data_IF_946727262571
#
_entry.id   IF_946727262571
#
_cell.length_a   1.000
_cell.length_b   1.000
_cell.length_c   1.000
_cell.angle_alpha   90.00
_cell.angle_beta   90.00
_cell.angle_gamma   90.00
#
_symmetry.space_group_name_H-M   'P 1'
#
loop_
_entity.id
_entity.type
_entity.pdbx_description
1 polymer ?
#
# COMPACT_ATOMS: atom_id res chain seq x y z
N UNK A 1 -18.87 -17.93 0.57
CA UNK A 1 -18.46 -16.94 1.92
C UNK A 1 -19.25 -15.82 1.98
N UNK A 2 -20.36 -15.85 3.11
CA UNK A 2 -21.16 -14.76 3.21
C UNK A 2 -20.60 -13.28 3.85
N UNK A 3 -21.39 -12.59 3.16
CA UNK A 3 -20.62 -11.36 3.84
C UNK A 3 -20.31 -10.90 5.03
N UNK A 4 -21.20 -11.76 5.97
CA UNK A 4 -20.86 -11.84 7.89
C UNK A 4 -19.85 -12.36 7.91
N UNK A 5 -18.95 -12.98 7.01
CA UNK A 5 -17.68 -13.55 7.51
C UNK A 5 -16.45 -12.79 7.21
N UNK A 6 -16.71 -11.90 5.80
CA UNK A 6 -16.47 -11.09 4.94
C UNK A 6 -15.50 -9.88 6.48
N UNK A 7 -16.89 -9.03 6.57
CA UNK A 7 -17.25 -7.90 7.92
C UNK A 7 -16.50 -8.63 8.77
N UNK A 8 -16.24 -9.80 9.63
CA UNK A 8 -15.47 -10.34 11.05
C UNK A 8 -13.65 -10.48 10.55
N UNK A 9 -13.74 -10.99 9.33
CA UNK A 9 -12.17 -10.81 8.96
C UNK A 9 -11.75 -9.23 8.95
N UNK A 10 -12.42 -8.24 8.54
CA UNK A 10 -12.42 -7.09 8.37
C UNK A 10 -11.93 -6.20 10.03
N UNK A 11 -12.85 -6.37 10.58
CA UNK A 11 -12.72 -6.53 12.26
C UNK A 11 -11.26 -6.87 13.03
N UNK A 12 -11.30 -8.40 12.58
CA UNK A 12 -10.12 -8.79 13.65
C UNK A 12 -8.58 -8.58 12.88
N UNK A 13 -8.53 -8.03 11.58
CA UNK A 13 -7.98 -7.46 11.02
C UNK A 13 -7.74 -5.90 11.05
N UNK A 14 -8.07 -5.00 11.28
CA UNK A 14 -8.11 -4.05 12.01
C UNK A 14 -7.59 -3.92 12.82
N UNK A 15 -8.56 -5.04 14.15
CA UNK A 15 -7.90 -4.96 15.58
C UNK A 15 -6.29 -5.22 15.55
N UNK A 16 -5.86 -6.04 15.04
CA UNK A 16 -4.42 -6.63 15.04
C UNK A 16 -3.37 -5.55 14.70
N UNK A 17 -3.94 -4.97 13.36
CA UNK A 17 -2.95 -3.43 13.16
C UNK A 17 -2.89 -2.61 13.75
N UNK A 18 -3.81 -2.21 14.75
CA UNK A 18 -4.11 -1.14 15.50
C UNK A 18 -3.08 -1.57 17.26
N UNK A 19 -3.31 -2.66 17.33
CA UNK A 19 -2.21 -3.61 18.58
C UNK A 19 -0.91 -3.56 18.48
N UNK A 20 -0.30 -3.60 16.98
CA UNK A 20 1.44 -3.66 17.01
C UNK A 20 1.81 -2.04 16.81
N UNK A 21 2.75 -1.90 17.15
CA UNK A 21 3.11 -0.29 17.11
C UNK A 21 4.04 0.05 15.58
N UNK A 22 3.93 0.94 14.97
CA UNK A 22 4.67 1.14 14.29
C UNK A 22 6.07 0.85 14.39
N UNK A 23 6.52 0.29 12.74
CA UNK A 23 7.86 -0.47 12.42
C UNK A 23 7.79 -1.90 13.26
N UNK A 24 6.60 -2.54 13.71
CA UNK A 24 6.22 -3.68 14.22
C UNK A 24 7.22 -4.36 15.21
N UNK A 25 7.80 -3.36 16.10
CA UNK A 25 8.71 -3.78 16.85
C UNK A 25 10.46 -4.00 16.35
N UNK A 26 10.03 -3.64 15.28
CA UNK A 26 11.38 -4.49 14.88
C UNK A 26 11.75 -5.09 13.67
N UNK A 27 10.09 -5.57 13.44
CA UNK A 27 9.77 -6.55 12.11
C UNK A 27 9.86 -6.17 10.74
N UNK A 28 11.10 -5.78 9.77
CA UNK A 28 10.60 -5.33 8.63
C UNK A 28 10.28 -6.84 7.75
N UNK A 29 9.41 -6.44 6.84
CA UNK A 29 9.35 -7.23 5.52
C UNK A 29 9.55 -6.31 4.30
N UNK A 30 10.51 -7.52 3.47
CA UNK A 30 10.83 -7.25 1.81
C UNK A 30 9.38 -7.48 0.94
N UNK A 31 8.73 -7.40 0.71
CA UNK A 31 7.31 -8.60 0.33
C UNK A 31 7.17 -9.05 -1.31
N UNK A 32 8.25 -9.34 -1.51
CA UNK A 32 8.24 -10.30 -2.88
C UNK A 32 7.64 -11.52 -2.85
N UNK A 33 6.48 -11.32 -2.63
CA UNK A 33 5.60 -12.56 -2.19
C UNK A 33 5.58 -13.35 -3.43
N UNK A 34 5.46 -12.75 -4.74
CA UNK A 34 5.45 -13.65 -6.28
C UNK A 34 6.15 -12.71 -7.19
N UNK A 35 7.25 -12.44 -6.53
CA UNK A 35 8.79 -12.08 -7.47
C UNK A 35 8.31 -10.38 -7.52
N UNK A 36 8.85 -9.56 -7.91
CA UNK A 36 9.12 -8.01 -7.66
C UNK A 36 9.04 -7.56 -8.98
N UNK A 37 8.38 -6.74 -9.66
CA UNK A 37 8.30 -5.90 -10.85
C UNK A 37 9.36 -5.25 -10.54
N UNK A 38 9.54 -4.17 -10.05
CA UNK A 38 9.78 -2.98 -9.85
C UNK A 38 10.39 -2.75 -8.34
N UNK A 39 12.40 -3.49 -8.02
CA UNK A 39 12.94 -3.96 -9.02
C UNK A 39 12.59 -5.53 -10.13
N UNK A 40 13.06 -5.22 -11.35
CA UNK A 40 12.84 -6.94 -12.34
C UNK A 40 13.21 -8.10 -11.48
N UNK A 41 12.58 -8.77 -10.55
CA UNK A 41 13.29 -10.00 -9.61
C UNK A 41 11.72 -10.95 -9.97
N UNK A 42 11.51 -11.29 -10.92
CA UNK A 42 10.49 -12.55 -11.05
C UNK A 42 10.25 -13.62 -9.91
N UNK A 43 11.48 -14.20 -9.87
CA UNK A 43 11.75 -15.39 -8.59
C UNK A 43 12.07 -15.07 -7.38
N UNK A 44 11.78 -13.81 -7.09
CA UNK A 44 12.22 -13.26 -5.71
C UNK A 44 10.78 -13.74 -4.75
N UNK A 45 11.37 -14.06 -3.45
CA UNK A 45 10.69 -14.14 -2.64
C UNK A 45 10.92 -13.59 -1.56
N UNK A 46 9.35 -13.11 -0.56
CA UNK A 46 9.28 -11.85 0.41
C UNK A 46 10.46 -12.54 1.43
N UNK A 47 10.81 -11.69 2.25
CA UNK A 47 11.68 -11.87 3.49
C UNK A 47 11.57 -11.20 4.82
N UNK A 48 11.63 -11.36 5.59
CA UNK A 48 11.34 -11.16 7.48
C UNK A 48 12.56 -10.84 7.57
N UNK A 49 12.65 -9.58 8.14
CA UNK A 49 14.30 -9.41 8.92
C UNK A 49 13.51 -8.67 10.43
N UNK A 50 14.71 -9.02 11.30
CA UNK A 50 14.81 -8.23 12.42
C UNK A 50 13.99 -8.78 13.34
N UNK A 51 13.63 -10.20 13.58
CA UNK A 51 12.58 -11.12 14.32
C UNK A 51 13.55 -11.54 15.48
N UNK A 52 12.91 -12.02 16.89
CA UNK A 52 13.30 -12.21 17.86
C UNK A 52 12.65 -13.52 18.56
N UNK A 53 12.86 -13.46 19.82
CA UNK A 53 11.63 -14.14 20.52
C UNK A 53 10.63 -13.08 21.31
N UNK A 54 11.13 -12.28 21.29
CA UNK A 54 10.24 -10.96 21.70
C UNK A 54 8.73 -10.78 20.92
N UNK A 55 9.40 -10.61 19.69
CA UNK A 55 8.39 -9.74 18.83
C UNK A 55 7.33 -10.72 18.20
N UNK A 56 7.97 -11.94 17.57
CA UNK A 56 7.82 -12.81 16.88
C UNK A 56 5.63 -13.17 17.32
N UNK A 57 4.94 -12.33 16.99
CA UNK A 57 3.70 -11.68 17.36
C UNK A 57 2.84 -12.06 15.61
N UNK A 58 1.57 -12.19 16.00
CA UNK A 58 0.93 -12.40 14.38
C UNK A 58 0.85 -11.14 13.96
N UNK A 59 0.63 -9.58 15.61
CA UNK A 59 -0.04 -8.61 14.72
C UNK A 59 1.44 -7.90 14.08
N UNK A 60 2.50 -8.11 14.77
CA UNK A 60 3.59 -8.12 14.32
C UNK A 60 3.87 -7.98 12.81
N UNK A 61 3.79 -9.49 12.81
CA UNK A 61 3.82 -10.16 11.22
C UNK A 61 2.53 -9.26 10.57
N UNK A 62 1.61 -8.90 10.80
CA UNK A 62 0.73 -8.47 9.83
C UNK A 62 0.96 -6.87 9.74
N UNK A 63 1.56 -6.33 10.96
CA UNK A 63 2.10 -4.43 10.81
C UNK A 63 2.95 -4.68 9.70
N UNK A 64 4.25 -5.60 9.80
CA UNK A 64 5.50 -5.66 9.03
C UNK A 64 4.99 -5.41 7.58
N UNK A 65 4.17 -6.49 6.91
CA UNK A 65 3.78 -6.45 6.17
C UNK A 65 2.93 -5.44 5.46
N UNK A 66 1.83 -4.99 5.93
CA UNK A 66 1.38 -3.28 5.53
C UNK A 66 2.40 -2.60 5.19
N UNK A 67 3.07 -2.04 6.40
CA UNK A 67 4.46 -1.21 6.35
C UNK A 67 5.37 -1.95 4.76
N UNK A 68 5.86 -2.81 4.97
CA UNK A 68 6.49 -3.26 3.96
C UNK A 68 5.99 -3.17 2.40
N UNK A 69 5.09 -3.37 2.59
CA UNK A 69 3.98 -2.98 0.65
C UNK A 69 3.90 -1.42 0.98
N UNK A 70 3.95 -0.50 1.53
CA UNK A 70 3.52 0.77 1.51
C UNK A 70 4.94 1.02 1.06
N UNK A 71 6.32 0.46 1.70
CA UNK A 71 7.80 1.38 1.25
C UNK A 71 7.52 0.43 -0.68
N UNK A 72 7.49 -0.97 -0.41
CA UNK A 72 7.27 -0.69 -1.87
C UNK A 72 6.34 0.42 -2.74
N UNK A 73 5.37 0.83 -2.64
CA UNK A 73 4.96 1.59 -3.16
C UNK A 73 5.66 3.20 -3.13
N UNK A 74 6.38 3.40 -1.97
CA UNK A 74 6.81 4.51 -1.64
C UNK A 74 8.15 4.59 -3.19
N UNK A 75 8.93 3.30 -3.21
CA UNK A 75 9.85 3.18 -4.21
C UNK A 75 9.88 3.48 -5.31
N UNK A 76 8.18 2.89 -5.44
CA UNK A 76 7.57 3.21 -7.07
C UNK A 76 7.20 4.87 -7.38
N UNK A 77 6.60 5.49 -6.57
CA UNK A 77 6.37 6.62 -6.29
C UNK A 77 8.03 7.69 -6.76
N UNK A 78 9.11 7.07 -6.04
CA UNK A 78 10.24 7.73 -6.21
C UNK A 78 10.58 8.61 -7.82
N UNK A 79 10.47 7.24 -8.81
CA UNK A 79 11.06 7.63 -10.29
C UNK A 79 9.92 8.75 -10.42
N UNK A 80 8.82 8.80 -10.28
CA UNK A 80 7.97 10.29 -10.95
C UNK A 80 8.45 11.85 -9.94
N UNK A 81 8.57 11.58 -8.88
CA UNK A 81 9.29 12.36 -7.85
C UNK A 81 10.81 13.02 -8.29
N UNK A 82 10.95 12.17 -8.50
CA UNK A 82 12.89 12.40 -9.14
C UNK A 82 12.95 12.87 -10.75
N UNK A 83 11.52 13.08 -11.32
CA UNK A 83 11.19 13.97 -12.09
C UNK A 83 10.27 15.09 -12.37
N UNK A 84 10.26 15.42 -11.39
CA UNK A 84 9.38 16.64 -10.58
C UNK A 84 8.20 16.97 -10.28
N UNK A 85 7.60 15.32 -10.71
CA UNK A 85 6.30 15.38 -10.35
C UNK A 85 5.85 14.95 -9.19
N UNK A 86 5.27 15.87 -8.26
CA UNK A 86 4.97 15.80 -6.97
C UNK A 86 3.18 15.57 -6.94
N UNK A 87 3.18 14.19 -6.72
CA UNK A 87 1.62 13.72 -5.99
C UNK A 87 1.44 14.92 -4.83
N UNK A 88 0.13 15.51 -5.28
CA UNK A 88 -0.67 16.26 -3.69
C UNK A 88 -1.71 15.49 -3.24
N UNK A 89 -1.79 13.76 -3.66
CA UNK A 89 -2.73 12.96 -3.07
C UNK A 89 -2.75 11.98 -3.68
N UNK A 90 -2.97 10.57 -2.83
CA UNK A 90 -3.00 9.47 -2.93
C UNK A 90 -4.23 9.08 -3.16
N UNK A 91 -4.38 8.39 -4.33
CA UNK A 91 -6.48 7.45 -3.85
C UNK A 91 -6.07 5.99 -4.23
N UNK A 92 -6.82 5.72 -3.02
CA UNK A 92 -6.88 4.31 -2.80
C UNK A 92 -8.34 3.06 -3.01
N UNK A 93 -7.75 2.07 -3.88
CA UNK A 93 -8.86 1.50 -4.09
C UNK A 93 -8.21 0.15 -3.82
N UNK A 94 -9.61 -1.03 -3.62
CA UNK A 94 -9.59 -2.53 -2.97
C UNK A 94 -9.35 -2.29 -2.16
N UNK A 95 -9.63 -3.94 -1.22
CA UNK A 95 -9.92 -3.79 -0.16
C UNK A 95 -9.23 -3.18 1.07
N UNK A 96 -8.02 -3.36 0.71
CA UNK A 96 -7.20 -2.15 1.54
C UNK A 96 -7.17 -0.83 1.66
N UNK A 97 -8.20 -0.38 1.03
CA UNK A 97 -8.62 0.84 1.19
C UNK A 97 -9.30 0.78 2.34
N UNK A 98 -10.39 -0.37 2.65
CA UNK A 98 -11.56 -0.43 3.81
C UNK A 98 -10.88 0.14 5.54
N UNK A 99 -9.65 -0.42 5.55
CA UNK A 99 -8.77 -0.51 6.70
C UNK A 99 -8.38 0.92 7.04
N UNK A 100 -8.65 1.49 8.25
CA UNK A 100 -8.09 2.52 8.38
C UNK A 100 -6.54 2.77 8.46
N UNK A 101 -6.40 1.57 9.68
CA UNK A 101 -5.02 1.63 9.90
C UNK A 101 -3.83 1.78 8.18
N UNK A 102 -4.33 0.73 7.29
CA UNK A 102 -3.40 0.99 5.97
C UNK A 102 -3.76 2.67 5.42
N UNK A 103 -4.44 2.81 5.23
CA UNK A 103 -4.79 4.02 4.65
C UNK A 103 -3.60 5.03 5.21
N UNK A 104 -3.62 5.19 7.00
CA UNK A 104 -2.81 6.26 7.36
C UNK A 104 -1.22 6.15 7.22
N UNK A 105 -0.92 3.96 7.49
CA UNK A 105 0.16 3.87 7.11
C UNK A 105 0.85 4.35 5.55
N UNK A 106 -0.41 4.68 4.47
CA UNK A 106 -0.11 4.92 3.33
C UNK A 106 0.51 6.53 3.33
N UNK A 107 -0.58 6.58 4.47
CA UNK A 107 -0.42 8.75 4.07
C UNK A 107 1.05 9.10 4.43
N UNK A 108 1.06 8.01 5.89
CA UNK A 108 2.40 8.68 6.70
C UNK A 108 4.03 8.27 6.12
N UNK A 109 4.19 7.31 5.40
CA UNK A 109 4.93 6.51 5.02
C UNK A 109 5.06 7.42 3.64
N UNK A 110 3.91 7.50 2.85
CA UNK A 110 4.17 8.62 1.59
C UNK A 110 4.24 9.81 1.75
N UNK A 111 4.22 10.36 3.06
CA UNK A 111 4.12 12.20 3.09
C UNK A 111 3.02 12.90 2.57
N UNK A 112 2.04 12.21 1.76
CA UNK A 112 0.82 12.62 0.98
C UNK A 112 -0.66 12.15 1.59
N UNK A 113 -1.28 13.16 1.54
CA UNK A 113 -2.59 12.96 2.08
C UNK A 113 -3.11 11.71 0.88
N UNK A 114 -4.23 10.97 1.84
CA UNK A 114 -4.58 10.03 0.86
C UNK A 114 -6.22 10.17 0.88
N UNK A 115 -7.07 9.57 -0.41
CA UNK A 115 -8.89 9.48 -0.05
C UNK A 115 -8.72 8.24 -0.66
N UNK A 116 -9.83 7.84 -0.50
CA UNK A 116 -10.85 6.83 -1.02
C UNK A 116 -11.80 7.14 -2.01
N UNK A 117 -11.94 6.10 -2.91
CA UNK A 117 -13.44 6.30 -3.92
C UNK A 117 -14.56 6.16 -3.09
N UNK A 118 -15.91 6.14 -3.61
CA UNK A 118 -16.71 5.87 -3.33
C UNK A 118 -17.02 3.85 -3.74
N UNK A 119 -17.00 4.20 -5.10
CA UNK A 119 -16.78 2.90 -5.52
C UNK A 119 -15.50 2.41 -5.64
N UNK A 120 -15.26 1.30 -4.96
CA UNK A 120 -13.95 0.46 -4.40
C UNK A 120 -14.15 -0.45 -5.85
N UNK A 121 -14.58 -1.07 -6.66
CA UNK A 121 -14.91 -2.03 -7.79
C UNK A 121 -13.83 -0.95 -8.96
N UNK A 122 -13.02 -0.70 -8.75
CA UNK A 122 -12.36 0.40 -9.78
C UNK A 122 -11.84 -0.33 -11.39
N UNK A 123 -11.74 -1.26 -11.59
CA UNK A 123 -11.37 -2.00 -12.58
C UNK A 123 -12.91 -1.80 -13.43
N UNK A 124 -13.62 -2.77 -12.66
CA UNK A 124 -14.82 -2.82 -13.34
C UNK A 124 -15.77 -1.63 -13.42
N UNK A 125 -15.77 -0.80 -12.59
CA UNK A 125 -16.35 0.90 -12.68
C UNK A 125 -15.53 1.20 -14.01
N UNK A 126 -14.32 1.65 -14.06
CA UNK A 126 -13.90 1.93 -15.12
C UNK A 126 -14.17 1.55 -16.45
N UNK A 127 -14.20 0.28 -16.55
CA UNK A 127 -14.46 -0.68 -17.82
C UNK A 127 -15.89 -0.06 -18.12
N UNK A 128 -17.10 0.33 -17.08
CA UNK A 128 -17.82 0.51 -17.33
C UNK A 128 -18.10 1.72 -17.92
N UNK A 129 -17.03 2.72 -17.71
CA UNK A 129 -17.39 4.03 -17.79
C UNK A 129 -16.75 4.44 -19.76
N UNK A 130 -15.59 3.43 -19.86
CA UNK A 130 -15.61 3.37 -20.86
C UNK A 130 -16.44 2.52 -22.25
N UNK A 131 -16.84 1.76 -21.84
CA UNK A 131 -18.24 1.31 -22.43
C UNK A 131 -19.26 2.73 -22.56
N UNK A 132 -19.59 2.86 -22.10
CA UNK A 132 -20.50 4.02 -22.09
C UNK A 132 -20.20 5.66 -22.76
N UNK A 133 -18.96 5.66 -22.57
CA UNK A 133 -17.99 6.56 -23.58
C UNK A 133 -18.03 5.88 -25.28
N UNK A 134 -18.07 4.65 -25.33
CA UNK A 134 -17.63 4.22 -26.54
C UNK A 134 -19.19 4.67 -27.40
N UNK A 135 -20.15 4.21 -26.65
CA UNK A 135 -21.52 3.97 -27.11
C UNK A 135 -22.40 5.89 -26.95
N UNK A 136 -21.98 6.46 -26.57
CA UNK A 136 -22.68 7.57 -26.36
C UNK A 136 -22.08 9.14 -26.40
N UNK A 137 -22.83 9.94 -26.15
CA UNK A 137 -22.08 11.17 -26.95
C UNK A 137 -20.78 11.94 -25.95
N UNK A 138 -21.02 11.06 -24.71
CA UNK A 138 -20.19 11.62 -23.63
C UNK A 138 -18.50 11.44 -23.37
N UNK A 139 -17.67 11.98 -23.38
CA UNK A 139 -16.63 11.98 -23.20
C UNK A 139 -16.02 11.03 -21.97
N UNK A 140 -14.83 10.35 -22.06
CA UNK A 140 -14.76 9.62 -20.75
C UNK A 140 -14.20 10.70 -20.03
N UNK A 141 -13.31 11.76 -20.02
CA UNK A 141 -12.86 12.22 -19.24
C UNK A 141 -13.95 12.97 -18.52
N UNK A 142 -15.51 13.79 -19.26
CA UNK A 142 -16.71 14.13 -18.27
C UNK A 142 -17.68 13.07 -17.68
N UNK A 143 -17.15 12.05 -17.99
CA UNK A 143 -17.83 10.73 -17.46
C UNK A 143 -17.24 10.55 -16.01
N UNK A 144 -15.81 10.34 -16.31
CA UNK A 144 -14.94 10.12 -14.77
C UNK A 144 -15.18 11.49 -14.03
N UNK A 145 -15.28 12.64 -14.55
CA UNK A 145 -15.36 13.54 -13.52
C UNK A 145 -16.60 13.44 -12.52
N UNK A 146 -17.65 13.42 -13.60
CA UNK A 146 -19.00 13.36 -13.20
C UNK A 146 -19.29 12.25 -11.89
N UNK A 147 -18.95 10.76 -12.54
CA UNK A 147 -19.17 9.30 -11.40
C UNK A 147 -18.12 9.41 -10.67
N UNK A 148 -17.15 9.97 -10.88
CA UNK A 148 -15.65 9.50 -9.64
C UNK A 148 -15.47 10.36 -8.69
N UNK A 149 -16.65 9.96 -7.59
CA UNK A 149 -16.62 10.66 -6.02
C UNK A 149 -15.59 10.19 -5.05
N UNK A 150 -15.32 11.21 -4.66
CA UNK A 150 -14.27 10.61 -2.93
C UNK A 150 -15.05 10.56 -1.78
N UNK A 151 -14.88 9.40 -0.95
CA UNK A 151 -15.25 9.56 0.02
C UNK A 151 -14.37 10.19 1.39
N UNK A 152 -14.62 11.29 1.80
CA UNK A 152 -14.66 12.21 2.31
C UNK A 152 -14.22 11.63 4.07
N UNK A 153 -15.27 10.45 4.39
CA UNK A 153 -14.84 10.14 5.70
C UNK A 153 -13.65 9.19 5.89
N UNK A 154 -13.31 8.88 4.67
CA UNK A 154 -12.29 8.13 4.69
C UNK A 154 -10.76 8.88 4.58
N UNK A 155 -11.02 10.14 4.13
CA UNK A 155 -9.55 10.83 4.35
C UNK A 155 -8.58 10.64 5.32
N UNK A 156 -7.18 10.59 5.31
CA UNK A 156 -6.20 10.69 6.06
C UNK A 156 -5.13 11.79 5.84
N UNK A 157 -4.88 12.45 6.98
CA UNK A 157 -3.82 13.14 6.25
C UNK A 157 -2.51 12.53 7.37
N UNK A 158 -1.03 13.03 6.76
CA UNK A 158 0.37 12.45 7.23
C UNK A 158 0.13 12.54 8.81
N UNK A 159 0.56 12.23 9.63
CA UNK A 159 1.17 12.63 11.11
C UNK A 159 2.54 12.98 10.90
N UNK A 160 2.80 14.01 11.22
CA UNK A 160 4.47 14.42 11.03
C UNK A 160 5.50 13.55 12.31
N UNK A 161 5.10 13.29 13.04
CA UNK A 161 5.80 12.37 13.85
C UNK A 161 6.10 11.00 13.20
N UNK A 162 5.16 9.96 12.62
CA UNK A 162 4.89 9.12 11.90
C UNK A 162 5.43 9.63 10.39
N UNK A 163 5.74 10.58 10.03
CA UNK A 163 6.51 10.63 8.74
C UNK A 163 7.91 10.61 8.91
N UNK A 164 7.85 11.72 10.31
CA UNK A 164 9.62 11.50 10.31
C UNK A 164 10.02 9.88 11.24
N UNK A 165 9.60 9.15 12.06
CA UNK A 165 9.63 7.64 11.96
C UNK A 165 9.95 6.80 10.43
N UNK A 166 9.05 7.07 9.68
CA UNK A 166 9.08 6.49 8.51
C UNK A 166 10.09 6.80 7.59
N UNK A 167 10.60 7.95 7.36
CA UNK A 167 11.65 8.86 6.53
C UNK A 167 13.02 7.74 7.15
N UNK A 168 13.37 7.87 8.32
CA UNK A 168 14.47 7.02 8.90
C UNK A 168 13.78 5.39 8.41
N UNK A 169 13.28 5.10 9.09
CA UNK A 169 12.46 3.62 8.75
C UNK A 169 12.71 3.03 7.17
N UNK A 170 12.51 3.61 6.82
CA UNK A 170 12.80 3.60 5.25
C UNK A 170 14.10 3.37 4.83
N UNK A 171 15.40 3.77 5.08
CA UNK A 171 16.31 3.70 5.42
C UNK A 171 16.99 2.27 4.73
N UNK A 172 16.24 1.93 6.10
CA UNK A 172 16.73 -0.05 6.68
C UNK A 172 15.72 -0.66 5.69
N UNK A 173 14.84 -0.55 5.37
CA UNK A 173 13.59 -1.09 4.44
C UNK A 173 14.56 -0.67 2.65
N UNK A 174 15.04 0.31 2.26
CA UNK A 174 16.26 0.46 0.95
C UNK A 174 17.20 -0.92 1.53
N UNK A 175 18.16 -0.67 2.16
CA UNK A 175 19.20 -1.53 2.75
C UNK A 175 19.09 -2.90 2.74
N UNK A 176 17.65 -3.45 3.02
CA UNK A 176 16.92 -4.16 3.09
C UNK A 176 16.78 -5.59 1.80
N UNK A 177 16.22 -4.47 1.05
CA UNK A 177 15.30 -4.74 -0.47
C UNK A 177 16.40 -5.08 -1.22
N UNK A 178 17.21 -3.93 -1.32
CA UNK A 178 18.78 -4.09 -2.24
C UNK A 178 19.52 -5.44 -1.66
N UNK A 179 19.67 -5.56 -0.51
CA UNK A 179 19.92 -7.21 -0.35
C UNK A 179 19.59 -8.26 -0.98
N UNK A 180 18.33 -8.37 -0.40
CA UNK A 180 17.22 -9.21 -1.21
C UNK A 180 17.49 -9.58 -2.78
N UNK A 181 17.05 -8.13 -3.40
CA UNK A 181 17.75 -7.91 -5.19
C UNK A 181 19.18 -8.64 -5.39
N UNK A 182 20.01 -8.16 -4.51
CA UNK A 182 21.52 -9.04 -4.67
C UNK A 182 20.91 -10.74 -4.58
N UNK A 183 20.48 -11.39 -3.37
CA UNK A 183 20.30 -12.65 -3.56
C UNK A 183 20.06 -12.85 -4.60
N UNK A 184 18.53 -13.19 -5.00
CA UNK A 184 17.63 -13.16 -5.89
C UNK A 184 18.33 -12.96 -7.72
N UNK A 185 19.33 -11.99 -7.76
CA UNK A 185 19.81 -11.91 -9.08
C UNK A 185 20.69 -12.65 -9.77
N UNK A 186 21.48 -13.24 -8.13
CA UNK A 186 22.77 -14.64 -8.51
C UNK A 186 21.86 -15.92 -8.78
N UNK A 187 20.69 -15.81 -8.41
CA UNK A 187 20.56 -17.08 -8.94
C UNK A 187 19.16 -16.78 -10.32
N UNK A 188 20.14 -16.46 -10.90
CA UNK A 188 19.63 -16.31 -12.46
C UNK A 188 20.12 -17.68 -13.23
N UNK A 189 19.86 -18.74 -13.05
CA UNK A 189 19.80 -19.84 -13.35
C UNK A 189 18.72 -20.89 -14.06
#
# INVERSE_FOLDING_TARGET
VGTQSVKVFFYLYESMLQKSPRGAEGILTVPYFNGARTPNLPNAKACLFGMDSQNMLPQNFLRSTVEGVCFSLLAGLGHPRNQGIKAHQIVLTGGGANSQTWRQTVADICNTPVTVVKNQEAAAFGASLQAIAAIGDESIVSLTQNQIQADKTKYCQPEPTAVDFYNDYYQTYKSASAQVAEIYSMNRQ
#
